data_IF_792321398370
#
_entry.id   IF_792321398370
#
_cell.length_a   1.000
_cell.length_b   1.000
_cell.length_c   1.000
_cell.angle_alpha   90.00
_cell.angle_beta   90.00
_cell.angle_gamma   90.00
#
_symmetry.space_group_name_H-M   'P 1'
#
loop_
_entity.id
_entity.type
_entity.pdbx_description
1 polymer ?
#
# COMPACT_ATOMS: atom_id res chain seq x y z
N UNK A 1 -35.87 -30.47 63.45
CA UNK A 1 -35.75 -30.57 62.14
C UNK A 1 -34.99 -28.93 62.19
N UNK A 2 -33.60 -29.05 62.06
CA UNK A 2 -32.82 -27.74 62.01
C UNK A 2 -31.17 -28.39 61.74
N UNK A 3 -31.01 -29.75 61.57
CA UNK A 3 -29.49 -30.58 61.20
C UNK A 3 -29.37 -30.34 59.56
N UNK A 4 -30.84 -30.67 58.77
CA UNK A 4 -30.74 -31.22 57.80
C UNK A 4 -30.82 -29.97 56.54
N UNK A 5 -31.01 -28.50 57.38
CA UNK A 5 -30.70 -27.43 56.30
C UNK A 5 -29.97 -27.27 55.93
N UNK A 6 -29.38 -27.30 57.17
CA UNK A 6 -27.27 -26.83 57.03
C UNK A 6 -26.35 -27.71 56.20
N UNK A 7 -26.64 -29.07 55.64
CA UNK A 7 -25.85 -29.85 55.37
C UNK A 7 -26.20 -29.34 53.62
N UNK A 8 -27.55 -29.20 53.32
CA UNK A 8 -27.63 -29.01 51.75
C UNK A 8 -27.37 -27.41 51.48
N UNK A 9 -27.31 -26.29 52.28
CA UNK A 9 -26.47 -24.95 51.97
C UNK A 9 -25.26 -25.08 51.65
N UNK A 10 -24.46 -25.86 52.54
CA UNK A 10 -22.56 -26.06 52.73
C UNK A 10 -22.56 -26.73 51.62
N UNK A 11 -22.91 -27.93 51.13
CA UNK A 11 -22.89 -28.76 49.88
C UNK A 11 -23.43 -27.93 48.67
N UNK A 12 -24.75 -27.07 48.76
CA UNK A 12 -25.04 -26.07 47.69
C UNK A 12 -24.00 -24.99 47.04
N UNK A 13 -23.28 -24.32 48.92
CA UNK A 13 -22.28 -23.37 47.84
C UNK A 13 -21.05 -23.95 47.43
N UNK A 14 -20.36 -25.30 47.93
CA UNK A 14 -19.48 -25.91 47.46
C UNK A 14 -19.82 -26.16 45.97
N UNK A 15 -21.01 -27.02 45.39
CA UNK A 15 -21.05 -26.84 43.89
C UNK A 15 -21.28 -25.72 43.31
N UNK A 16 -21.50 -24.42 43.87
CA UNK A 16 -21.68 -22.82 43.21
C UNK A 16 -19.92 -22.65 42.91
N UNK A 17 -19.75 -22.19 43.61
CA UNK A 17 -18.23 -22.30 43.87
C UNK A 17 -17.19 -23.42 42.47
N UNK A 18 -17.47 -24.44 42.84
CA UNK A 18 -16.66 -24.96 41.60
C UNK A 18 -17.27 -25.27 39.93
N UNK A 19 -18.94 -25.03 40.55
CA UNK A 19 -19.29 -24.21 38.71
C UNK A 19 -17.95 -23.11 38.80
N UNK A 20 -18.90 -22.10 39.31
CA UNK A 20 -17.90 -20.73 38.75
C UNK A 20 -16.04 -20.98 38.69
N UNK A 21 -15.57 -22.00 39.58
CA UNK A 21 -14.30 -21.98 39.08
C UNK A 21 -14.03 -22.93 37.73
N UNK A 22 -14.74 -23.46 37.14
CA UNK A 22 -14.83 -24.72 36.37
C UNK A 22 -15.42 -23.21 35.14
N UNK A 23 -16.30 -22.52 34.91
CA UNK A 23 -16.81 -21.27 34.08
C UNK A 23 -15.32 -20.90 33.37
N UNK A 24 -14.28 -20.25 34.69
CA UNK A 24 -13.53 -18.82 34.91
C UNK A 24 -12.38 -19.81 34.22
N UNK A 25 -11.90 -21.32 34.04
CA UNK A 25 -11.45 -21.99 33.92
C UNK A 25 -11.32 -22.01 31.85
N UNK A 26 -12.50 -21.96 31.63
CA UNK A 26 -13.03 -22.51 30.14
C UNK A 26 -12.73 -20.89 29.47
N UNK A 27 -13.12 -20.09 30.34
CA UNK A 27 -12.67 -18.69 29.93
C UNK A 27 -11.40 -18.49 29.45
N UNK A 28 -10.43 -18.43 30.22
CA UNK A 28 -9.11 -18.47 30.28
C UNK A 28 -8.67 -19.07 28.91
N UNK A 29 -8.87 -20.67 29.03
CA UNK A 29 -8.29 -21.61 28.23
C UNK A 29 -8.89 -21.15 25.93
N UNK A 30 -10.51 -20.44 26.23
CA UNK A 30 -10.76 -19.59 25.04
C UNK A 30 -9.67 -18.53 24.71
N UNK A 31 -9.16 -17.69 25.67
CA UNK A 31 -8.73 -16.76 25.64
C UNK A 31 -7.39 -16.92 25.10
N UNK A 32 -7.03 -17.84 25.33
CA UNK A 32 -5.05 -18.03 24.41
C UNK A 32 -5.54 -18.76 22.99
N UNK A 33 -6.32 -18.98 22.54
CA UNK A 33 -6.96 -19.40 21.08
C UNK A 33 -6.25 -18.37 20.26
N UNK A 34 -6.49 -17.18 20.41
CA UNK A 34 -6.57 -16.13 19.52
C UNK A 34 -5.06 -15.58 19.28
N UNK A 35 -4.14 -16.37 18.92
CA UNK A 35 -2.88 -15.99 19.07
C UNK A 35 -1.96 -15.82 17.84
N UNK A 36 -2.78 -16.01 16.75
CA UNK A 36 -2.26 -16.69 15.32
C UNK A 36 -2.56 -15.40 14.44
N UNK A 37 -2.34 -14.05 14.86
CA UNK A 37 -1.96 -12.75 13.74
C UNK A 37 -0.57 -13.15 12.73
N UNK A 38 -0.95 -14.10 12.00
CA UNK A 38 0.24 -14.04 10.72
C UNK A 38 0.07 -12.67 9.99
N UNK A 39 0.97 -11.57 10.38
CA UNK A 39 1.00 -10.34 9.81
C UNK A 39 2.04 -11.16 8.63
N UNK A 40 1.39 -11.06 7.16
CA UNK A 40 2.35 -11.21 6.12
C UNK A 40 3.49 -9.99 5.80
N UNK A 41 4.00 -9.99 6.06
CA UNK A 41 4.93 -9.08 5.85
C UNK A 41 4.97 -8.47 4.49
N UNK A 42 5.12 -7.31 3.81
CA UNK A 42 5.30 -7.47 2.32
C UNK A 42 6.04 -6.79 1.96
N UNK A 43 7.15 -7.90 2.16
CA UNK A 43 8.86 -7.05 2.09
C UNK A 43 8.87 -6.26 0.74
N UNK A 44 8.68 -5.10 0.67
CA UNK A 44 9.20 -4.07 -0.29
C UNK A 44 9.79 -4.80 -1.21
N UNK A 45 9.84 -5.00 -2.33
CA UNK A 45 11.10 -5.09 -3.42
C UNK A 45 11.98 -3.85 -3.48
N UNK A 46 13.24 -4.11 -3.57
CA UNK A 46 14.21 -3.03 -3.93
C UNK A 46 13.69 -2.05 -5.38
N UNK A 47 13.37 -1.28 -5.30
CA UNK A 47 13.07 -1.03 -6.89
C UNK A 47 14.33 -0.64 -7.50
N UNK A 48 15.68 -1.15 -7.41
CA UNK A 48 17.07 -1.51 -8.17
C UNK A 48 16.44 -2.47 -8.97
N UNK A 49 15.87 -3.30 -9.48
CA UNK A 49 15.67 -4.43 -10.91
C UNK A 49 14.40 -3.75 -11.64
N UNK A 50 14.21 -2.55 -11.28
CA UNK A 50 12.49 -2.36 -12.38
C UNK A 50 13.39 -1.45 -13.61
N UNK A 51 13.15 -2.45 -14.63
CA UNK A 51 13.91 -2.55 -15.75
C UNK A 51 13.46 -0.61 -15.83
N UNK A 52 14.30 0.21 -16.02
CA UNK A 52 14.64 1.83 -16.17
C UNK A 52 13.35 2.17 -17.34
N UNK A 53 12.64 2.95 -16.58
CA UNK A 53 11.41 3.35 -18.16
C UNK A 53 12.31 4.10 -18.92
N UNK A 54 12.01 3.00 -20.28
CA UNK A 54 12.89 3.56 -21.43
C UNK A 54 12.27 4.96 -21.93
N UNK A 55 11.18 5.95 -21.79
CA UNK A 55 10.63 7.03 -21.94
C UNK A 55 10.67 8.03 -20.80
N UNK A 56 10.98 8.94 -21.09
CA UNK A 56 11.00 10.37 -20.11
C UNK A 56 9.83 11.55 -20.64
N UNK A 57 9.90 12.44 -19.66
CA UNK A 57 8.80 12.85 -19.96
C UNK A 57 9.91 14.66 -20.40
N UNK A 58 9.55 15.03 -21.60
CA UNK A 58 9.99 15.94 -22.26
C UNK A 58 8.97 17.18 -22.58
N UNK A 59 9.67 18.34 -22.28
CA UNK A 59 9.01 19.87 -21.78
C UNK A 59 9.55 20.74 -22.80
N UNK A 60 8.52 21.14 -23.38
CA UNK A 60 8.85 22.30 -24.68
C UNK A 60 9.60 23.50 -23.83
N UNK A 61 10.52 23.96 -24.55
CA UNK A 61 11.17 24.74 -24.32
C UNK A 61 11.37 26.35 -24.85
N UNK A 62 11.16 25.75 -26.53
CA UNK A 62 10.90 26.98 -27.21
C UNK A 62 10.38 26.47 -28.48
N UNK A 63 9.45 27.18 -29.44
CA UNK A 63 9.06 27.16 -30.58
C UNK A 63 9.86 27.86 -31.70
N UNK A 64 10.34 27.33 -32.42
CA UNK A 64 11.17 28.19 -33.66
C UNK A 64 10.35 28.07 -34.90
N UNK A 65 10.34 28.85 -35.78
CA UNK A 65 9.35 29.32 -36.58
C UNK A 65 10.49 29.89 -37.92
N UNK A 66 10.62 29.10 -38.97
CA UNK A 66 11.51 28.53 -39.78
C UNK A 66 10.68 29.11 -41.07
N UNK A 67 11.53 29.54 -42.28
CA UNK A 67 10.66 29.48 -43.41
C UNK A 67 10.81 28.42 -44.60
N UNK A 68 10.78 27.30 -43.78
CA UNK A 68 10.76 25.68 -44.68
C UNK A 68 9.62 25.22 -43.59
N UNK A 69 9.27 26.04 -42.35
CA UNK A 69 8.43 24.73 -41.18
C UNK A 69 8.57 25.42 -39.56
N UNK A 70 7.67 25.27 -38.99
CA UNK A 70 7.90 25.65 -37.58
C UNK A 70 8.48 23.80 -36.48
N UNK A 71 9.53 24.46 -36.04
CA UNK A 71 9.71 23.38 -35.14
C UNK A 71 9.92 23.66 -33.73
N UNK A 72 9.29 22.60 -33.06
CA UNK A 72 9.51 22.12 -31.64
C UNK A 72 10.72 21.87 -30.83
N UNK A 73 11.58 22.67 -30.11
CA UNK A 73 12.56 21.98 -29.25
C UNK A 73 12.42 21.94 -27.56
N UNK A 74 12.54 20.68 -27.22
CA UNK A 74 11.51 19.81 -25.74
C UNK A 74 13.35 19.65 -25.48
N UNK A 75 12.85 20.35 -24.01
CA UNK A 75 14.28 19.62 -22.77
C UNK A 75 13.85 18.29 -22.22
N UNK A 76 14.69 17.56 -22.18
CA UNK A 76 14.75 15.85 -21.09
C UNK A 76 14.47 16.64 -19.77
N UNK A 77 13.56 15.50 -19.11
CA UNK A 77 13.95 15.80 -17.28
C UNK A 77 14.96 15.35 -16.76
N UNK A 78 15.76 14.58 -17.69
CA UNK A 78 16.70 14.03 -17.16
C UNK A 78 18.03 14.75 -17.51
N UNK A 79 17.95 15.72 -18.21
CA UNK A 79 19.23 16.41 -18.64
C UNK A 79 19.54 15.69 -20.15
N UNK A 80 20.70 16.42 -21.00
CA UNK A 80 21.00 15.64 -22.07
C UNK A 80 20.72 16.59 -23.24
N UNK A 81 20.86 15.80 -24.44
CA UNK A 81 20.41 16.84 -25.35
C UNK A 81 18.69 17.33 -25.86
N UNK A 82 18.94 18.19 -26.25
CA UNK A 82 17.27 19.01 -26.44
C UNK A 82 16.81 18.18 -27.67
N UNK A 83 15.32 17.40 -27.98
CA UNK A 83 14.65 16.76 -28.71
C UNK A 83 14.12 17.83 -29.58
N UNK A 84 13.72 17.77 -31.36
CA UNK A 84 13.52 18.78 -32.19
C UNK A 84 12.57 18.12 -33.22
N UNK A 85 11.25 18.26 -33.32
CA UNK A 85 10.61 18.13 -33.93
C UNK A 85 9.94 19.05 -34.50
N UNK A 86 10.42 18.54 -35.96
CA UNK A 86 9.64 19.79 -37.06
C UNK A 86 8.31 19.50 -37.17
N UNK A 87 7.05 20.67 -37.57
CA UNK A 87 6.30 20.39 -37.92
C UNK A 87 5.73 20.93 -39.23
N UNK A 88 5.06 20.55 -40.20
CA UNK A 88 4.91 21.04 -41.63
C UNK A 88 3.51 22.05 -41.85
N UNK A 89 2.80 22.02 -41.20
CA UNK A 89 2.16 23.09 -41.16
C UNK A 89 0.54 23.78 -40.10
N UNK A 90 0.14 22.29 -39.43
CA UNK A 90 -1.19 22.79 -38.41
C UNK A 90 -1.43 22.03 -37.50
N UNK A 91 0.32 21.31 -36.73
CA UNK A 91 0.13 20.84 -35.40
C UNK A 91 0.93 22.01 -33.95
N UNK A 92 -0.25 21.86 -33.31
CA UNK A 92 1.13 23.12 -31.65
C UNK A 92 1.34 22.06 -31.44
N UNK A 93 2.64 22.67 -31.02
CA UNK A 93 3.72 21.90 -29.90
C UNK A 93 2.69 21.67 -28.47
N UNK A 94 2.94 20.58 -28.16
CA UNK A 94 2.29 20.19 -27.21
C UNK A 94 3.09 20.55 -26.01
N UNK A 95 2.52 21.19 -24.67
CA UNK A 95 3.40 21.60 -23.41
C UNK A 95 4.40 20.31 -23.02
N UNK A 96 4.09 19.28 -23.10
CA UNK A 96 4.84 17.91 -22.51
C UNK A 96 4.25 16.84 -23.33
N UNK A 97 5.26 16.12 -24.13
CA UNK A 97 5.06 14.39 -24.29
C UNK A 97 6.03 13.62 -23.49
N UNK A 98 5.96 12.48 -24.23
CA UNK A 98 6.58 11.42 -23.94
C UNK A 98 7.87 11.31 -25.01
N UNK A 99 8.93 11.63 -24.75
CA UNK A 99 10.24 11.09 -25.40
C UNK A 99 10.97 9.81 -24.55
N UNK A 100 11.66 9.23 -26.03
CA UNK A 100 12.80 8.08 -26.01
C UNK A 100 14.00 8.53 -25.16
N UNK A 101 14.08 8.15 -23.99
CA UNK A 101 15.84 8.52 -23.13
C UNK A 101 16.64 7.95 -24.62
N UNK A 102 17.71 9.13 -23.88
CA UNK A 102 19.04 8.46 -24.96
C UNK A 102 19.96 7.59 -23.99
#
# INVERSE_FOLDING_TARGET
MRLVIRVGTLNFVSFSLVLMSLVSLCLVVLSLSVTQVSAAGRTYKSPKDEEKPEYELCRLKELLREEEGNSCVYSRQTGGRDVVIKIDESVICQAEFRCKKE
#
